data_IF_880252206241
#
_entry.id   IF_880252206241
#
_cell.length_a   1.000
_cell.length_b   1.000
_cell.length_c   1.000
_cell.angle_alpha   90.00
_cell.angle_beta   90.00
_cell.angle_gamma   90.00
#
_symmetry.space_group_name_H-M   'P 1'
#
loop_
_entity.id
_entity.type
_entity.pdbx_description
1 polymer ?
#
# COMPACT_ATOMS: atom_id res chain seq x y z
N UNK A 1 6.48 -24.29 15.04
CA UNK A 1 5.78 -23.96 13.06
C UNK A 1 4.97 -22.67 13.51
N UNK A 2 5.74 -21.64 12.32
CA UNK A 2 5.08 -20.34 11.87
C UNK A 2 3.56 -20.25 11.58
N UNK A 3 2.80 -19.91 12.07
CA UNK A 3 1.41 -19.41 11.60
C UNK A 3 1.06 -18.96 10.68
N UNK A 4 0.28 -19.31 9.27
CA UNK A 4 -0.03 -18.30 8.36
C UNK A 4 -0.95 -17.46 8.07
N UNK A 5 -1.50 -17.46 9.44
CA UNK A 5 -2.35 -16.82 10.04
C UNK A 5 -1.97 -15.90 11.21
N UNK A 6 -3.03 -14.87 11.67
CA UNK A 6 -3.07 -14.33 12.89
C UNK A 6 -4.82 -13.68 13.02
N UNK A 7 -5.27 -13.56 14.36
CA UNK A 7 -6.48 -12.81 14.47
C UNK A 7 -6.18 -12.23 15.40
N UNK A 8 -6.57 -10.54 15.55
CA UNK A 8 -6.50 -9.57 16.49
C UNK A 8 -8.12 -9.45 16.69
N UNK A 9 -9.01 -9.89 17.68
CA UNK A 9 -10.31 -9.61 17.81
C UNK A 9 -10.18 -8.27 18.36
N UNK A 10 -11.44 -7.34 18.18
CA UNK A 10 -11.83 -5.91 18.45
C UNK A 10 -11.45 -5.35 20.06
N UNK A 11 -10.42 -4.50 20.28
CA UNK A 11 -10.02 -4.30 21.49
C UNK A 11 -8.49 -4.42 21.94
N UNK A 12 -8.51 -5.54 21.45
CA UNK A 12 -7.12 -6.82 21.57
C UNK A 12 -5.68 -6.68 21.02
N UNK A 13 -5.93 -5.54 20.11
CA UNK A 13 -4.56 -4.92 19.70
C UNK A 13 -3.35 -4.69 20.84
N UNK A 14 -2.07 -5.08 20.37
CA UNK A 14 -0.80 -4.79 21.60
C UNK A 14 -0.94 -2.73 21.23
N UNK A 15 -1.13 -2.26 22.63
CA UNK A 15 -0.81 -0.67 22.35
C UNK A 15 0.70 -0.97 22.21
N UNK A 16 1.09 0.05 21.56
CA UNK A 16 2.62 0.65 21.44
C UNK A 16 2.37 2.21 21.86
N UNK A 17 2.11 2.92 21.87
CA UNK A 17 1.53 4.32 22.22
C UNK A 17 0.42 4.78 23.03
N UNK A 18 0.25 5.07 23.78
CA UNK A 18 -0.83 5.36 24.61
C UNK A 18 -0.49 6.62 25.55
N UNK A 19 0.08 7.76 24.42
CA UNK A 19 0.35 9.15 25.35
C UNK A 19 0.39 10.50 24.36
N UNK A 20 0.19 11.56 25.02
CA UNK A 20 -0.53 13.08 23.99
C UNK A 20 -1.91 12.60 23.16
N UNK A 21 -2.56 11.70 23.87
CA UNK A 21 -3.54 12.37 23.09
C UNK A 21 -3.73 10.68 21.76
N UNK A 22 -2.88 10.18 21.86
CA UNK A 22 -2.52 9.20 20.91
C UNK A 22 -2.69 7.68 21.65
N UNK A 23 -3.56 6.93 20.76
CA UNK A 23 -3.76 5.57 21.38
C UNK A 23 -3.32 4.72 19.94
N UNK A 24 -2.23 3.81 19.90
CA UNK A 24 -1.98 3.20 18.84
C UNK A 24 -1.65 1.51 19.22
N UNK A 25 -2.75 1.14 18.16
CA UNK A 25 -2.62 -0.61 18.52
C UNK A 25 -1.93 -1.37 17.03
N UNK A 26 -0.89 -2.02 17.62
CA UNK A 26 -0.53 -3.46 16.50
C UNK A 26 -1.70 -4.38 16.38
N UNK A 27 -2.32 -4.49 15.25
CA UNK A 27 -3.08 -5.44 14.94
C UNK A 27 -2.88 -7.40 14.65
N UNK A 28 -1.17 -7.07 14.12
CA UNK A 28 -1.08 -8.30 13.66
C UNK A 28 0.43 -8.41 14.83
N UNK A 29 0.56 -8.28 16.39
CA UNK A 29 1.95 -8.27 16.98
C UNK A 29 2.86 -9.66 16.77
N UNK A 30 2.10 -10.48 17.02
CA UNK A 30 2.25 -11.61 16.86
C UNK A 30 2.70 -12.67 15.21
N UNK A 31 2.31 -11.93 14.44
CA UNK A 31 2.85 -12.40 12.87
C UNK A 31 3.68 -12.06 12.71
N UNK A 32 4.56 -12.86 12.56
CA UNK A 32 6.28 -12.90 12.20
C UNK A 32 6.66 -12.44 10.66
N UNK A 33 7.29 -11.94 9.75
CA UNK A 33 8.07 -12.15 8.63
C UNK A 33 6.89 -11.09 7.63
N UNK A 34 6.26 -10.14 8.52
CA UNK A 34 5.09 -9.09 7.79
C UNK A 34 5.60 -8.27 6.60
N UNK A 35 5.24 -8.02 5.76
CA UNK A 35 5.45 -6.89 5.16
C UNK A 35 5.17 -5.15 4.85
N UNK A 36 3.90 -5.24 6.09
CA UNK A 36 3.60 -4.03 6.45
C UNK A 36 2.58 -4.55 8.17
N UNK A 37 3.15 -3.10 9.12
CA UNK A 37 2.60 -3.46 10.23
C UNK A 37 0.99 -2.47 10.10
N UNK A 38 -0.36 -3.61 10.60
CA UNK A 38 -1.51 -2.69 10.51
C UNK A 38 -1.39 -2.15 12.01
N UNK A 39 -2.04 -1.05 12.11
CA UNK A 39 -2.23 -0.26 13.71
C UNK A 39 -3.63 0.34 13.31
N UNK A 40 -4.49 -0.08 14.66
CA UNK A 40 -4.95 0.65 14.87
C UNK A 40 -4.83 2.24 15.53
N UNK A 41 -5.70 2.89 14.93
CA UNK A 41 -4.86 4.80 15.46
C UNK A 41 -5.94 5.79 15.71
N UNK A 42 -5.92 5.91 17.07
CA UNK A 42 -7.14 6.90 17.30
C UNK A 42 -6.32 8.17 18.13
N UNK A 43 -7.05 9.38 17.35
CA UNK A 43 -6.01 10.43 17.97
C UNK A 43 -7.26 11.37 18.54
N UNK A 44 -7.32 11.74 19.98
CA UNK A 44 -8.13 12.66 20.34
C UNK A 44 -7.80 14.18 19.86
N UNK A 45 -8.68 14.77 19.48
CA UNK A 45 -8.92 16.16 19.47
C UNK A 45 -8.43 17.13 20.50
N UNK A 46 -7.70 17.78 20.04
CA UNK A 46 -7.04 18.96 20.33
C UNK A 46 -7.33 20.69 20.30
N UNK A 47 -7.80 21.33 20.28
CA UNK A 47 -8.43 22.45 20.09
C UNK A 47 -6.31 23.50 20.55
N UNK A 48 -5.98 23.13 21.50
CA UNK A 48 -4.00 23.59 21.47
C UNK A 48 -3.67 23.09 20.16
N UNK A 49 -3.53 22.20 19.78
CA UNK A 49 -3.03 20.89 18.15
C UNK A 49 -3.77 21.88 16.92
N UNK A 50 -4.86 22.84 17.21
CA UNK A 50 -5.30 23.41 15.64
C UNK A 50 -4.56 24.81 15.72
N UNK A 51 -3.73 25.57 16.55
CA UNK A 51 -3.53 26.61 16.61
C UNK A 51 -1.82 26.38 16.03
N UNK A 52 -1.21 25.02 16.23
CA UNK A 52 0.58 25.03 16.23
C UNK A 52 0.81 24.30 14.83
N UNK A 53 2.36 24.30 14.50
CA UNK A 53 2.30 23.31 13.18
C UNK A 53 1.96 21.94 13.50
N UNK A 54 2.08 21.26 12.73
CA UNK A 54 1.77 19.67 12.95
C UNK A 54 3.10 19.27 12.57
N UNK A 55 3.46 18.80 14.19
CA UNK A 55 5.10 17.62 14.45
C UNK A 55 4.87 17.33 13.63
N UNK A 56 6.22 16.64 12.69
CA UNK A 56 6.50 15.55 11.98
C UNK A 56 7.78 14.93 12.42
N UNK A 57 7.48 14.10 11.95
CA UNK A 57 8.64 12.78 12.15
C UNK A 57 8.59 11.85 10.57
N UNK A 58 10.17 11.26 11.10
CA UNK A 58 10.17 10.44 9.63
C UNK A 58 10.81 8.94 9.83
N UNK A 59 10.38 7.69 9.12
CA UNK A 59 10.75 6.70 9.16
C UNK A 59 11.27 5.74 8.25
N UNK A 60 11.68 4.91 7.61
CA UNK A 60 12.13 3.90 6.55
C UNK A 60 10.17 3.54 6.25
N UNK A 61 10.66 3.22 4.88
CA UNK A 61 9.24 2.60 4.40
C UNK A 61 8.22 2.95 3.82
N UNK A 62 7.40 3.01 3.86
CA UNK A 62 6.07 3.82 3.13
C UNK A 62 4.47 3.42 4.33
N UNK A 63 3.90 4.05 4.25
CA UNK A 63 2.53 4.33 5.07
C UNK A 63 1.10 4.22 4.22
N UNK A 64 0.21 3.70 4.68
CA UNK A 64 -1.08 4.20 4.15
C UNK A 64 -2.05 4.47 4.99
N UNK A 65 -2.90 5.30 5.19
CA UNK A 65 -3.86 5.70 5.87
C UNK A 65 -5.11 5.73 5.34
N UNK A 66 -5.88 5.03 6.31
CA UNK A 66 -7.49 5.45 5.88
C UNK A 66 -8.44 5.59 6.75
N UNK A 67 -9.03 6.41 6.79
CA UNK A 67 -10.16 7.34 8.11
C UNK A 67 -11.32 6.56 8.00
N UNK A 68 -11.36 5.63 9.18
CA UNK A 68 -12.56 4.81 9.21
C UNK A 68 -13.48 5.80 9.99
N UNK A 69 -13.30 6.80 11.26
CA UNK A 69 -14.11 8.05 11.53
C UNK A 69 -13.23 9.11 12.00
N UNK A 70 -14.39 10.19 12.17
CA UNK A 70 -13.77 12.03 12.26
C UNK A 70 -13.09 11.98 11.33
N UNK A 71 -12.10 13.49 10.55
CA UNK A 71 -11.31 13.91 10.31
C UNK A 71 -9.96 14.35 10.93
N UNK A 72 -8.96 13.55 9.87
CA UNK A 72 -7.52 13.90 10.09
C UNK A 72 -6.65 15.06 8.99
N UNK A 73 -6.17 15.74 9.65
CA UNK A 73 -5.39 16.84 8.86
C UNK A 73 -3.94 16.27 8.62
N UNK A 74 -3.52 15.95 7.54
CA UNK A 74 -2.46 15.47 7.05
C UNK A 74 -1.10 15.93 7.07
N UNK A 75 0.30 16.46 7.31
CA UNK A 75 1.26 17.09 6.86
C UNK A 75 2.32 16.33 6.29
N UNK A 76 2.24 16.13 4.80
CA UNK A 76 3.54 15.12 4.25
C UNK A 76 4.34 16.30 3.77
N UNK A 77 5.76 16.16 4.16
CA UNK A 77 6.56 17.11 3.42
C UNK A 77 6.07 19.10 3.62
N UNK A 78 5.93 19.45 2.71
CA UNK A 78 5.04 21.12 2.71
C UNK A 78 3.76 20.79 1.83
N UNK A 79 3.28 19.89 1.99
CA UNK A 79 1.94 19.51 1.50
C UNK A 79 0.59 18.86 2.87
N UNK A 80 -0.40 19.45 2.92
CA UNK A 80 -1.73 19.52 4.04
C UNK A 80 -2.38 19.45 2.95
N UNK A 81 -3.38 18.05 3.94
CA UNK A 81 -4.16 17.63 3.05
C UNK A 81 -5.74 17.32 4.31
N UNK A 82 -6.87 17.17 4.34
CA UNK A 82 -7.86 16.99 5.47
C UNK A 82 -8.58 15.86 4.91
N UNK A 83 -8.53 14.66 5.48
CA UNK A 83 -9.15 13.16 5.32
C UNK A 83 -9.91 13.13 5.99
N UNK A 84 -11.25 12.89 5.39
CA UNK A 84 -12.74 12.23 5.99
C UNK A 84 -12.87 11.11 6.02
N UNK A 85 -13.91 10.69 6.57
CA UNK A 85 -14.07 9.08 6.71
C UNK A 85 -14.23 8.43 4.97
N UNK A 86 -13.75 7.31 4.79
CA UNK A 86 -13.56 6.95 3.90
C UNK A 86 -12.41 7.16 3.34
N UNK A 87 -11.49 8.26 3.20
CA UNK A 87 -10.21 8.69 2.58
C UNK A 87 -9.10 8.25 2.93
N UNK A 88 -8.52 8.25 1.75
CA UNK A 88 -6.79 7.56 2.22
C UNK A 88 -5.77 8.31 1.91
N UNK A 89 -4.72 8.10 2.17
CA UNK A 89 -3.06 8.61 1.62
C UNK A 89 -2.56 7.23 1.65
N UNK A 90 -1.26 7.56 1.02
CA UNK A 90 -0.53 6.66 1.05
C UNK A 90 1.25 7.54 0.80
N UNK A 91 2.20 7.34 1.20
CA UNK A 91 3.69 8.53 1.15
C UNK A 91 4.55 7.51 1.25
N UNK A 92 5.62 7.69 0.95
CA UNK A 92 6.80 7.46 1.30
C UNK A 92 7.04 7.70 3.22
N UNK A 93 7.28 7.09 3.43
CA UNK A 93 7.76 7.76 4.85
C UNK A 93 8.32 8.07 5.24
N UNK A 94 9.94 8.22 4.41
CA UNK A 94 11.03 9.07 4.25
C UNK A 94 10.87 10.49 4.39
N UNK A 95 9.69 11.03 3.88
CA UNK A 95 9.56 12.55 3.59
C UNK A 95 9.20 13.11 5.13
N UNK A 96 9.42 14.07 5.53
CA UNK A 96 9.00 14.57 6.94
C UNK A 96 7.22 14.57 6.84
N UNK A 97 6.60 13.95 7.68
CA UNK A 97 5.32 13.80 8.00
C UNK A 97 4.50 13.56 9.17
N UNK A 98 3.15 14.25 9.22
CA UNK A 98 2.10 14.15 10.74
C UNK A 98 0.61 14.59 10.73
N UNK A 99 0.07 14.32 11.65
CA UNK A 99 -0.91 14.34 11.32
C UNK A 99 -1.81 14.44 12.83
N UNK A 100 -3.07 15.18 13.01
CA UNK A 100 -3.42 16.14 13.82
C UNK A 100 -5.49 15.75 13.71
N UNK A 101 -5.97 15.33 14.62
CA UNK A 101 -7.38 15.08 14.62
C UNK A 101 -8.27 16.56 14.82
N UNK A 102 -8.90 16.48 13.46
CA UNK A 102 -9.51 18.29 12.92
C UNK A 102 -11.24 17.90 13.43
N UNK A 103 -11.74 19.28 13.05
CA UNK A 103 -13.37 19.26 12.98
C UNK A 103 -13.60 19.36 14.45
N UNK A 104 -13.34 19.29 15.78
CA UNK A 104 -13.89 19.44 16.89
C UNK A 104 -13.98 17.90 17.43
N UNK A 105 -13.47 16.83 16.26
CA UNK A 105 -13.78 15.47 17.15
C UNK A 105 -12.08 14.35 17.18
N UNK A 106 -12.57 13.83 18.00
CA UNK A 106 -11.35 12.54 17.77
C UNK A 106 -11.82 11.72 15.93
N UNK A 107 -10.16 11.56 15.80
CA UNK A 107 -9.99 10.70 14.34
C UNK A 107 -9.49 9.00 14.78
N UNK A 108 -9.69 8.09 14.18
CA UNK A 108 -9.86 6.49 14.06
C UNK A 108 -9.73 6.58 13.41
N UNK A 109 -8.15 6.28 12.52
CA UNK A 109 -7.79 5.30 11.37
C UNK A 109 -6.60 4.43 11.40
N UNK A 110 -6.88 3.63 10.12
CA UNK A 110 -6.29 2.33 9.96
C UNK A 110 -4.67 3.02 9.18
N UNK A 111 -3.53 2.72 10.23
CA UNK A 111 -2.16 3.01 9.60
C UNK A 111 -1.78 1.77 9.37
N UNK A 112 -1.29 1.50 7.74
CA UNK A 112 -0.44 0.27 7.45
C UNK A 112 1.44 0.47 6.99
N UNK A 113 2.03 0.63 7.80
CA UNK A 113 3.21 0.75 7.67
C UNK A 113 3.87 -0.42 7.02
N UNK A 114 3.79 0.24 6.04
CA UNK A 114 5.45 -1.05 5.32
C UNK A 114 6.59 -0.85 5.37
N UNK A 115 7.59 -2.30 5.50
CA UNK A 115 8.73 -1.91 5.56
C UNK A 115 9.59 -1.51 4.71
N UNK A 116 10.49 -1.19 4.37
CA UNK A 116 11.58 -1.08 2.51
C UNK A 116 12.03 -2.52 2.73
N UNK A 117 11.20 -3.54 1.71
CA UNK A 117 12.18 -4.41 1.29
C UNK A 117 13.25 -3.45 1.31
N UNK A 118 14.51 -3.77 1.22
CA UNK A 118 16.08 -3.13 0.42
C UNK A 118 15.80 -3.06 -1.10
N UNK A 119 15.99 -2.21 -1.51
CA UNK A 119 15.40 -1.71 -2.76
C UNK A 119 16.25 -2.44 -3.84
N UNK A 120 15.77 -3.73 -4.30
CA UNK A 120 16.76 -4.52 -4.83
C UNK A 120 18.19 -3.63 -5.43
N UNK A 121 19.23 -4.70 -4.74
CA UNK A 121 20.17 -3.14 -5.58
C UNK A 121 20.01 -3.08 -6.93
N UNK A 122 20.17 -1.60 -7.22
CA UNK A 122 20.18 -1.32 -8.78
C UNK A 122 20.50 -2.44 -9.57
N UNK A 123 19.45 -3.32 -10.83
CA UNK A 123 20.51 -3.98 -11.29
C UNK A 123 21.39 -3.38 -12.03
N UNK A 124 22.56 -2.92 -12.04
CA UNK A 124 23.26 -2.52 -12.78
C UNK A 124 23.65 -3.50 -13.19
N UNK A 125 23.09 -3.29 -15.41
CA UNK A 125 23.26 -4.18 -15.99
C UNK A 125 24.69 -4.09 -16.25
N UNK A 126 25.65 -4.89 -15.72
CA UNK A 126 26.57 -5.23 -16.74
C UNK A 126 26.20 -5.99 -17.26
N UNK A 127 26.27 -5.89 -18.88
CA UNK A 127 26.12 -6.97 -19.85
C UNK A 127 24.61 -7.83 -19.90
N UNK A 128 23.58 -6.68 -20.51
CA UNK A 128 22.63 -7.10 -21.56
C UNK A 128 23.27 -7.36 -22.76
N UNK A 129 24.17 -8.67 -23.05
CA UNK A 129 24.06 -9.30 -23.90
C UNK A 129 24.16 -11.10 -23.70
N UNK A 130 22.48 -11.79 -24.24
CA UNK A 130 21.92 -13.09 -23.85
C UNK A 130 21.35 -13.22 -23.10
N UNK A 131 20.19 -12.25 -22.59
CA UNK A 131 18.93 -12.71 -21.97
C UNK A 131 18.37 -13.12 -23.12
N UNK A 132 18.20 -14.71 -23.20
CA UNK A 132 17.18 -15.73 -23.65
C UNK A 132 16.07 -15.64 -23.70
N UNK A 133 15.16 -14.38 -24.06
CA UNK A 133 13.66 -14.24 -23.91
C UNK A 133 13.35 -15.67 -23.65
N UNK A 134 12.94 -16.14 -22.62
CA UNK A 134 11.90 -17.35 -22.49
C UNK A 134 10.30 -16.38 -23.33
N UNK A 135 10.38 -16.65 -24.22
CA UNK A 135 9.02 -16.27 -24.56
C UNK A 135 7.38 -17.43 -24.17
N UNK A 136 7.26 -16.53 -22.94
CA UNK A 136 6.10 -17.40 -22.68
C UNK A 136 5.18 -16.83 -22.60
N UNK A 137 4.09 -16.89 -23.86
CA UNK A 137 3.28 -16.40 -24.57
C UNK A 137 1.93 -15.78 -23.55
N UNK A 138 2.19 -14.58 -23.41
CA UNK A 138 1.01 -14.01 -22.03
C UNK A 138 -0.50 -14.68 -22.69
N UNK A 139 -1.55 -14.99 -22.03
CA UNK A 139 -2.35 -15.47 -21.97
C UNK A 139 -3.33 -14.10 -22.83
N UNK A 140 -2.62 -12.65 -22.59
CA UNK A 140 -2.99 -11.49 -23.16
C UNK A 140 -2.79 -11.46 -24.73
N UNK A 141 -1.83 -12.10 -25.76
CA UNK A 141 -1.39 -12.09 -26.70
C UNK A 141 -2.62 -12.51 -27.33
N UNK A 142 -3.47 -13.53 -26.98
CA UNK A 142 -4.98 -13.31 -27.50
C UNK A 142 -5.71 -12.40 -28.14
N UNK A 143 -6.17 -11.27 -26.90
CA UNK A 143 -6.65 -10.20 -27.19
C UNK A 143 -6.07 -8.62 -27.37
N UNK A 144 -4.44 -8.42 -26.63
CA UNK A 144 -4.26 -7.61 -26.57
C UNK A 144 -2.84 -7.57 -27.69
N UNK A 145 -2.40 -6.17 -28.46
CA UNK A 145 -1.67 -6.56 -29.36
C UNK A 145 -1.00 -4.78 -28.54
N UNK A 146 0.54 -5.38 -28.69
CA UNK A 146 1.25 -3.83 -28.18
C UNK A 146 2.21 -3.42 -28.92
N UNK A 147 2.41 -2.12 -29.18
CA UNK A 147 3.54 -1.57 -30.18
C UNK A 147 4.45 -0.83 -29.52
N UNK A 148 5.76 -1.02 -29.36
CA UNK A 148 6.68 -0.22 -28.48
C UNK A 148 7.04 0.60 -29.48
N UNK A 149 7.84 1.53 -29.09
CA UNK A 149 8.44 2.64 -30.56
C UNK A 149 9.92 2.39 -29.80
N UNK A 150 10.88 3.01 -30.58
CA UNK A 150 12.36 2.67 -30.49
C UNK A 150 13.26 3.09 -29.43
N UNK A 151 12.74 3.36 -28.43
CA UNK A 151 13.06 3.61 -26.84
C UNK A 151 12.62 2.08 -25.81
N UNK A 152 11.68 1.40 -26.89
CA UNK A 152 11.01 0.52 -26.25
C UNK A 152 9.83 0.72 -24.83
N UNK A 153 9.32 1.53 -24.79
CA UNK A 153 8.07 2.19 -24.65
C UNK A 153 7.06 2.15 -25.43
N UNK A 154 5.79 1.48 -24.45
CA UNK A 154 4.72 1.08 -24.77
C UNK A 154 4.03 2.74 -25.51
N UNK A 155 3.67 2.81 -27.08
CA UNK A 155 3.20 3.90 -27.70
C UNK A 155 1.68 3.49 -28.11
N UNK A 156 1.29 1.98 -28.11
CA UNK A 156 0.48 2.13 -28.72
C UNK A 156 -0.35 0.46 -28.10
N UNK A 157 -1.66 0.79 -27.74
CA UNK A 157 -2.16 -0.90 -27.62
C UNK A 157 -3.26 -0.94 -28.41
N UNK A 158 -3.66 -2.42 -28.93
CA UNK A 158 -4.79 -2.63 -29.69
C UNK A 158 -5.62 -3.90 -28.88
N UNK A 159 -6.63 -3.76 -28.40
CA UNK A 159 -7.36 -4.75 -28.14
C UNK A 159 -8.14 -5.17 -29.44
N UNK A 160 -8.43 -6.99 -29.91
CA UNK A 160 -9.52 -7.77 -30.57
C UNK A 160 -9.88 -8.66 -30.06
N UNK A 161 -11.05 -9.22 -30.48
CA UNK A 161 -12.13 -10.55 -30.35
C UNK A 161 -12.40 -10.03 -29.08
N UNK A 162 -12.68 -8.70 -28.32
CA UNK A 162 -12.80 -7.97 -26.94
C UNK A 162 -14.73 -8.53 -27.01
N UNK A 163 -15.67 -9.12 -27.73
CA UNK A 163 -16.59 -9.09 -27.79
C UNK A 163 -16.72 -10.67 -27.20
N UNK A 164 -15.40 -11.49 -27.12
CA UNK A 164 -15.28 -13.45 -27.08
C UNK A 164 -13.99 -13.61 -25.70
N UNK A 165 -13.67 -12.23 -25.18
CA UNK A 165 -12.88 -12.33 -24.10
C UNK A 165 -13.67 -12.51 -22.88
N UNK A 166 -13.74 -13.39 -22.26
CA UNK A 166 -14.15 -13.86 -20.79
C UNK A 166 -13.00 -13.74 -19.83
N UNK A 167 -12.73 -12.85 -19.09
CA UNK A 167 -11.40 -13.07 -17.73
C UNK A 167 -11.46 -14.46 -16.90
N UNK A 168 -12.57 -14.84 -16.31
CA UNK A 168 -12.24 -15.88 -15.48
C UNK A 168 -12.28 -17.19 -16.66
N UNK A 169 -12.39 -17.81 -18.05
CA UNK A 169 -12.40 -18.23 -18.78
C UNK A 169 -11.04 -18.40 -19.87
N UNK A 170 -10.77 -17.37 -19.91
CA UNK A 170 -9.32 -16.66 -20.82
C UNK A 170 -8.58 -16.66 -19.63
N UNK A 171 -8.40 -16.10 -18.87
CA UNK A 171 -7.30 -15.82 -18.11
C UNK A 171 -7.17 -17.00 -16.57
N UNK A 172 -8.64 -17.00 -16.08
CA UNK A 172 -8.26 -17.69 -14.79
C UNK A 172 -7.76 -19.17 -14.69
N UNK A 173 -9.00 -19.57 -15.83
CA UNK A 173 -9.08 -21.37 -16.27
C UNK A 173 -7.87 -21.53 -16.75
N UNK A 174 -7.14 -21.25 -17.95
CA UNK A 174 -5.81 -20.83 -18.48
C UNK A 174 -4.95 -21.05 -17.42
N UNK A 175 -4.90 -20.46 -16.52
CA UNK A 175 -3.73 -20.28 -15.91
C UNK A 175 -3.48 -21.72 -14.83
N UNK A 176 -4.97 -21.49 -14.04
CA UNK A 176 -5.24 -23.29 -13.49
C UNK A 176 -4.93 -24.30 -14.27
N UNK A 177 -4.76 -24.18 -15.77
CA UNK A 177 -4.90 -25.92 -15.81
C UNK A 177 -3.19 -25.31 -16.61
N UNK A 178 -2.87 -24.74 -16.68
CA UNK A 178 -1.11 -24.99 -17.28
C UNK A 178 0.02 -24.94 -16.08
N UNK A 179 -0.42 -24.26 -14.65
CA UNK A 179 -0.22 -24.23 -13.29
C UNK A 179 -0.80 -23.65 -12.52
N UNK A 180 -1.39 -25.16 -11.92
CA UNK A 180 -1.98 -25.68 -10.70
C UNK A 180 -1.78 -25.30 -9.62
N UNK A 181 -0.35 -25.12 -9.18
CA UNK A 181 0.56 -24.90 -8.38
C UNK A 181 0.37 -23.25 -7.90
N UNK A 182 -0.21 -21.99 -8.60
CA UNK A 182 -0.12 -20.91 -8.43
C UNK A 182 -2.01 -20.40 -8.46
N UNK A 183 -2.71 -21.35 -7.99
CA UNK A 183 -3.99 -21.05 -7.86
C UNK A 183 -3.91 -21.27 -6.09
#
# INVERSE_FOLDING_TARGET
KLSSYTVTRRGNGKVTANEDGKLIQNLAPRFKQKLANPYWVNYQYSSELQSKEIEVSTHAGQEFDLVIKGSLKVRVGDNYEVLREGDSIYYKSSIPHGMIAVDGEDCTFLAMVMNDEEEPAEFVSENVNEAKQVERPLVSDKFVKTFVNEDGVCDKIEFYNEDKFNFAFDIVDEIGRKSPEKL
#
